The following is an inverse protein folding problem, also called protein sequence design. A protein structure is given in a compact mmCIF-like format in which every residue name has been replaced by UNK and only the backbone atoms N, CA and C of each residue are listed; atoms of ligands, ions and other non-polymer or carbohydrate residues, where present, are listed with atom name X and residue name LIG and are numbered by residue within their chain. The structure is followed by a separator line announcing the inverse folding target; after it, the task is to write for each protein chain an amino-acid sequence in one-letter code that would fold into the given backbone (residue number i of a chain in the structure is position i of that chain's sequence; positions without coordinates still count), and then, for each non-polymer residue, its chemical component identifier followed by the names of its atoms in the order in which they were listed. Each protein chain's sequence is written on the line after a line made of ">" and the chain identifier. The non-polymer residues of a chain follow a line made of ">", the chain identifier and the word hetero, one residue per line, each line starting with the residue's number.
data_IF_076985454927
#
_entry.id   IF_076985454927
#
_cell.length_a   1.000
_cell.length_b   1.000
_cell.length_c   1.000
_cell.angle_alpha   90.00
_cell.angle_beta   90.00
_cell.angle_gamma   90.00
#
_symmetry.space_group_name_H-M   'P 1'
#
loop_
_entity.id
_entity.type
_entity.pdbx_description
1 polymer ?
#
# COMPACT_ATOMS: atom_id res chain seq x y z
N UNK A 1 25.85 -5.76 -12.61
CA UNK A 1 24.52 -5.29 -13.31
C UNK A 1 23.85 -6.70 -13.55
N UNK A 2 22.68 -7.06 -12.39
CA UNK A 2 21.96 -8.08 -12.30
C UNK A 2 20.76 -8.06 -12.33
N UNK A 3 19.97 -7.90 -13.34
CA UNK A 3 18.16 -8.21 -13.81
C UNK A 3 18.38 -9.14 -13.66
N UNK A 4 17.50 -9.64 -12.30
CA UNK A 4 16.79 -10.88 -12.30
C UNK A 4 15.33 -10.61 -11.96
N UNK A 5 14.86 -10.93 -13.32
CA UNK A 5 13.32 -10.90 -13.97
C UNK A 5 12.67 -11.22 -12.69
N UNK A 6 11.73 -10.82 -13.09
CA UNK A 6 10.18 -11.49 -12.46
C UNK A 6 10.12 -13.15 -12.03
N UNK A 7 9.64 -13.36 -10.66
CA UNK A 7 9.53 -14.19 -9.99
C UNK A 7 8.02 -14.33 -9.19
N UNK A 8 6.87 -14.56 -10.57
CA UNK A 8 5.61 -14.86 -9.83
C UNK A 8 5.64 -15.61 -8.86
N UNK A 9 5.67 -14.51 -7.56
CA UNK A 9 5.11 -15.06 -6.11
C UNK A 9 3.96 -14.53 -6.14
N UNK A 10 2.75 -15.59 -6.16
CA UNK A 10 1.76 -15.09 -5.65
C UNK A 10 1.67 -14.85 -4.28
N UNK A 11 1.67 -13.37 -3.65
CA UNK A 11 1.59 -12.86 -2.61
C UNK A 11 0.18 -12.41 -2.11
N UNK A 12 -0.31 -13.36 -0.81
CA UNK A 12 -1.52 -13.22 -0.53
C UNK A 12 -1.99 -11.91 -0.50
N UNK A 13 -3.27 -11.57 -0.93
CA UNK A 13 -3.40 -10.06 -0.89
C UNK A 13 -3.76 -9.90 0.72
N UNK A 14 -3.33 -8.19 0.89
CA UNK A 14 -3.36 -7.73 2.46
C UNK A 14 -5.01 -7.42 2.27
N UNK A 15 -5.65 -7.44 3.08
CA UNK A 15 -7.07 -7.21 3.37
C UNK A 15 -7.17 -6.47 4.49
N UNK A 16 -7.40 -4.97 3.55
CA UNK A 16 -7.33 -3.50 4.50
C UNK A 16 -8.69 -2.93 4.00
N UNK A 17 -9.98 -2.39 5.38
CA UNK A 17 -10.67 -2.06 5.17
C UNK A 17 -11.91 -2.22 4.02
N UNK A 18 -11.83 -3.80 3.94
CA UNK A 18 -12.59 -4.59 3.12
C UNK A 18 -12.20 -4.68 1.56
N UNK A 19 -10.94 -4.10 1.07
CA UNK A 19 -10.53 -3.55 0.17
C UNK A 19 -8.80 -5.15 0.00
N UNK A 20 -8.60 -5.81 -1.27
CA UNK A 20 -7.74 -7.00 -1.29
C UNK A 20 -6.56 -5.99 -1.80
N UNK A 21 -5.68 -5.56 -1.39
CA UNK A 21 -4.38 -4.72 -1.44
C UNK A 21 -3.19 -5.49 -1.82
N UNK A 22 -2.63 -5.58 -3.30
CA UNK A 22 -1.09 -6.03 -3.51
C UNK A 22 -0.68 -5.56 -3.38
N UNK A 23 0.53 -6.23 -2.43
CA UNK A 23 1.81 -5.53 -1.99
C UNK A 23 2.63 -5.89 -2.54
N UNK A 24 3.75 -6.28 -2.92
CA UNK A 24 4.90 -6.76 -4.47
C UNK A 24 5.96 -7.34 -2.58
N UNK A 25 5.95 -6.82 -1.76
CA UNK A 25 6.74 -7.27 -0.51
C UNK A 25 5.47 -7.29 0.22
N UNK A 26 6.52 -7.82 1.65
CA UNK A 26 5.58 -7.80 2.85
C UNK A 26 5.58 -6.42 3.58
N UNK A 27 4.26 -5.25 3.72
CA UNK A 27 4.57 -4.06 3.67
C UNK A 27 4.84 -3.59 5.05
N UNK A 28 5.56 -2.69 5.58
CA UNK A 28 6.16 -2.07 7.11
C UNK A 28 4.92 -1.60 7.53
N UNK A 29 4.73 -1.54 8.73
CA UNK A 29 3.44 -0.56 9.63
C UNK A 29 3.56 0.45 8.99
N UNK A 30 4.19 1.05 8.67
CA UNK A 30 4.38 2.44 8.08
C UNK A 30 3.88 2.68 7.15
N UNK A 31 4.05 1.83 6.19
CA UNK A 31 3.09 1.87 5.07
C UNK A 31 1.72 0.93 5.29
N UNK A 32 1.37 0.30 6.14
CA UNK A 32 0.10 -0.54 6.31
C UNK A 32 -0.69 0.78 7.14
N UNK A 33 0.22 1.36 7.53
CA UNK A 33 -0.75 2.63 8.02
C UNK A 33 -1.48 3.85 6.99
N UNK A 34 -0.39 4.06 6.10
CA UNK A 34 -1.04 4.86 4.94
C UNK A 34 -1.85 4.23 4.22
N UNK A 35 -1.76 2.91 3.68
CA UNK A 35 -2.80 2.46 3.44
C UNK A 35 -4.44 2.62 3.94
N UNK A 36 -4.21 2.36 5.19
CA UNK A 36 -5.57 2.68 6.18
C UNK A 36 -5.98 3.73 5.90
N UNK A 37 -4.82 4.83 6.14
CA UNK A 37 -5.94 6.64 6.21
C UNK A 37 -6.52 6.68 4.76
N UNK A 38 -5.73 6.07 3.32
CA UNK A 38 -5.81 6.29 2.45
C UNK A 38 -6.63 5.91 2.19
N UNK A 39 -7.64 4.63 2.22
CA UNK A 39 -8.60 3.90 1.84
C UNK A 39 -9.91 4.86 2.70
N UNK A 40 -9.86 4.87 4.17
CA UNK A 40 -10.59 5.51 5.44
C UNK A 40 -11.18 6.77 4.39
N UNK A 41 -10.27 7.77 3.70
CA UNK A 41 -10.14 9.01 3.73
C UNK A 41 -11.04 8.93 1.96
N UNK A 42 -10.94 7.68 1.29
CA UNK A 42 -11.52 7.48 0.06
C UNK A 42 -12.78 7.25 0.64
N UNK A 43 -13.49 6.38 1.45
CA UNK A 43 -14.43 5.61 2.07
C UNK A 43 -15.50 7.04 2.41
N UNK A 44 -14.85 8.26 3.19
CA UNK A 44 -15.31 8.49 4.03
C UNK A 44 -15.44 10.00 3.15
N UNK A 45 -14.94 10.30 1.50
CA UNK A 45 -14.96 11.35 0.74
C UNK A 45 -14.28 12.81 1.35
N UNK A 46 -13.04 12.47 2.09
CA UNK A 46 -12.60 13.22 3.22
C UNK A 46 -10.85 13.07 1.97
N UNK A 47 -10.38 14.89 2.64
CA UNK A 47 -9.09 14.60 2.22
C UNK A 47 -8.06 14.18 3.70
N UNK A 48 -6.64 13.35 3.43
CA UNK A 48 -6.43 13.09 4.50
C UNK A 48 -4.84 13.82 4.37
N UNK A 49 -4.45 14.22 5.72
CA UNK A 49 -2.62 14.48 5.15
C UNK A 49 -2.53 12.98 6.66
N UNK A 50 -1.63 12.63 5.35
CA UNK A 50 -0.67 11.45 6.22
C UNK A 50 0.70 11.60 5.97
N UNK A 51 1.08 11.63 7.14
CA UNK A 51 2.46 11.76 7.55
C UNK A 51 3.44 10.69 8.24
N UNK A 52 4.45 10.26 7.39
CA UNK A 52 5.11 8.88 7.78
C UNK A 52 7.10 9.21 7.71
N UNK A 53 7.53 8.50 8.40
CA UNK A 53 9.44 8.94 8.55
C UNK A 53 9.22 8.40 6.85
N UNK A 54 10.94 9.29 7.07
CA UNK A 54 11.40 9.93 5.66
C UNK A 54 12.07 8.36 4.99
N UNK A 55 12.11 7.90 3.77
CA UNK A 55 12.41 6.63 3.32
C UNK A 55 11.44 5.32 3.40
N UNK A 56 10.52 5.35 4.13
CA UNK A 56 9.73 4.40 3.89
C UNK A 56 8.61 3.57 2.60
N UNK A 57 9.31 3.99 1.50
CA UNK A 57 8.28 3.53 0.48
C UNK A 57 6.89 3.63 0.38
N UNK A 58 6.55 4.89 0.69
CA UNK A 58 5.52 5.97 0.65
C UNK A 58 4.11 5.58 -0.66
N UNK A 59 5.10 5.99 -1.81
CA UNK A 59 4.56 6.30 -2.89
C UNK A 59 4.00 5.35 -3.59
N UNK A 60 4.56 3.91 -3.40
CA UNK A 60 4.40 2.27 -3.42
C UNK A 60 2.97 2.14 -2.74
N UNK A 61 3.13 2.34 -1.25
CA UNK A 61 1.92 1.85 -0.32
C UNK A 61 0.28 2.81 -0.92
N UNK A 62 0.73 4.48 -1.33
CA UNK A 62 -0.40 4.84 -1.85
C UNK A 62 -0.86 4.52 -2.91
N UNK A 63 0.46 3.98 -4.29
CA UNK A 63 -0.47 3.46 -5.21
C UNK A 63 -1.10 2.34 -5.14
N UNK A 64 -0.44 1.38 -4.25
CA UNK A 64 -1.61 -0.20 -4.36
C UNK A 64 -2.39 0.67 -3.78
N UNK A 65 -2.83 1.17 -3.00
CA UNK A 65 -4.07 1.51 -2.15
C UNK A 65 -5.08 1.99 -2.88
N UNK A 66 -4.82 2.93 -3.96
CA UNK A 66 -5.30 3.43 -4.72
C UNK A 66 -5.93 2.60 -5.89
N UNK A 67 -5.49 1.39 -6.42
CA UNK A 67 -5.67 0.74 -7.12
C UNK A 67 -6.25 -0.86 -6.67
N UNK A 68 -6.43 -0.68 -5.04
CA UNK A 68 -7.27 -1.64 -4.43
C UNK A 68 -8.81 -1.48 -4.04
N UNK A 69 -8.90 0.34 -4.29
CA UNK A 69 -9.95 0.71 -4.10
C UNK A 69 -10.91 0.64 -5.55
#
# INVERSE_FOLDING_TARGET
>A
MDVKAESSVKKEPLYIESHAVYFPHTPYQSQKMVIIKVLQGLRNGRNCLIESPTGSGKTLALLCSCLAW
#
